data_IF_249975795228
#
_entry.id   IF_249975795228
#
_cell.length_a   1.000
_cell.length_b   1.000
_cell.length_c   1.000
_cell.angle_alpha   90.00
_cell.angle_beta   90.00
_cell.angle_gamma   90.00
#
_symmetry.space_group_name_H-M   'P 1'
#
loop_
_entity.id
_entity.type
_entity.pdbx_description
1 polymer ?
#
# COMPACT_ATOMS: atom_id res chain seq x y z
N UNK A 1 5.07 1.56 10.39
CA UNK A 1 5.72 0.48 10.15
C UNK A 1 5.25 -0.76 11.15
N UNK A 2 6.15 -0.57 12.34
CA UNK A 2 6.21 -2.09 13.08
C UNK A 2 4.77 -2.21 13.89
N UNK A 3 3.58 -0.91 14.01
CA UNK A 3 2.06 -1.57 14.31
C UNK A 3 1.82 -2.14 13.64
N UNK A 4 1.55 -1.79 12.23
CA UNK A 4 0.87 -2.27 10.80
C UNK A 4 1.63 -3.78 10.85
N UNK A 5 2.59 -4.42 10.72
CA UNK A 5 3.57 -5.51 10.76
C UNK A 5 2.66 -6.67 11.47
N UNK A 6 2.53 -5.66 13.40
CA UNK A 6 2.03 -6.28 14.19
C UNK A 6 0.75 -7.07 13.76
N UNK A 7 -0.05 -5.71 12.96
CA UNK A 7 -1.27 -6.02 13.02
C UNK A 7 -1.37 -7.71 12.39
N UNK A 8 -0.57 -7.36 10.88
CA UNK A 8 -0.82 -8.84 10.09
C UNK A 8 -0.47 -10.27 10.30
N UNK A 9 0.81 -10.46 11.61
CA UNK A 9 1.25 -11.40 12.23
C UNK A 9 0.17 -11.97 12.93
N UNK A 10 -0.82 -11.05 14.07
CA UNK A 10 -1.70 -11.43 14.91
C UNK A 10 -3.22 -11.36 14.35
N UNK A 11 -3.48 -10.99 13.48
CA UNK A 11 -4.78 -10.93 13.07
C UNK A 11 -4.76 -12.19 11.72
N UNK A 12 -4.32 -11.92 11.04
CA UNK A 12 -3.94 -12.90 9.37
C UNK A 12 -3.10 -13.93 9.88
N UNK A 13 -2.38 -14.47 10.70
CA UNK A 13 -1.66 -15.38 11.00
C UNK A 13 -0.55 -16.00 10.09
N UNK A 14 -0.42 -14.70 8.92
CA UNK A 14 0.92 -15.06 8.29
C UNK A 14 1.58 -13.68 7.74
N UNK A 15 2.68 -13.67 8.05
CA UNK A 15 3.85 -12.71 7.58
C UNK A 15 2.97 -12.05 6.66
N UNK A 16 2.20 -10.88 6.46
CA UNK A 16 2.12 -10.21 5.43
C UNK A 16 3.25 -8.50 4.93
N UNK A 17 4.17 -8.62 4.15
CA UNK A 17 4.90 -8.21 3.54
C UNK A 17 4.42 -6.92 2.83
N UNK A 18 2.88 -6.60 2.28
CA UNK A 18 2.14 -5.64 1.90
C UNK A 18 2.36 -4.13 2.30
N UNK A 19 2.48 -4.33 3.62
CA UNK A 19 2.37 -2.87 4.96
C UNK A 19 3.91 -2.26 4.31
N UNK A 20 4.73 -3.00 3.54
CA UNK A 20 6.21 -2.04 3.44
C UNK A 20 5.89 -1.64 2.40
N UNK A 21 5.16 -1.48 1.14
CA UNK A 21 4.62 -1.22 0.08
C UNK A 21 3.33 -0.05 0.27
N UNK A 22 2.36 -0.52 0.92
CA UNK A 22 1.17 0.29 0.97
C UNK A 22 1.43 1.49 2.25
N UNK A 23 2.40 1.43 2.82
CA UNK A 23 2.63 2.43 3.62
C UNK A 23 3.36 3.69 3.09
N UNK A 24 4.38 3.59 2.04
CA UNK A 24 4.98 4.64 1.61
C UNK A 24 3.97 5.37 0.48
N UNK A 25 3.41 4.25 -0.07
CA UNK A 25 1.93 4.57 -1.03
C UNK A 25 1.15 5.87 -0.88
N UNK A 26 0.61 5.67 0.87
CA UNK A 26 -0.21 6.58 1.42
C UNK A 26 0.89 8.25 1.87
N UNK A 27 2.08 8.06 2.18
CA UNK A 27 2.85 8.95 2.05
C UNK A 27 3.32 9.50 0.71
N UNK A 28 3.59 8.69 -0.30
CA UNK A 28 3.81 9.45 -1.50
C UNK A 28 2.32 10.23 -1.92
N UNK A 29 1.41 9.46 -2.05
CA UNK A 29 0.51 10.39 -2.42
C UNK A 29 -0.29 11.85 -1.66
N UNK A 30 0.00 11.57 -0.68
CA UNK A 30 -1.12 12.94 0.48
C UNK A 30 0.37 13.89 0.02
N UNK A 31 1.69 13.33 0.01
CA UNK A 31 2.96 14.32 -0.01
C UNK A 31 2.68 14.83 -1.63
N UNK A 32 2.87 14.27 -2.56
CA UNK A 32 1.94 14.49 -4.12
C UNK A 32 1.29 15.82 -4.17
N UNK A 33 0.22 15.15 -3.42
CA UNK A 33 -1.14 15.98 -3.18
C UNK A 33 -1.19 17.62 -2.69
N UNK A 34 -0.07 17.31 -1.80
CA UNK A 34 -0.20 18.68 -0.67
C UNK A 34 1.16 19.40 -1.38
N UNK A 35 2.50 18.82 -2.10
CA UNK A 35 3.20 19.60 -2.66
C UNK A 35 2.33 20.34 -4.11
N UNK A 36 1.37 19.72 -4.79
CA UNK A 36 0.41 20.09 -5.44
C UNK A 36 -0.64 21.20 -5.03
N UNK A 37 -0.64 21.86 -3.65
CA UNK A 37 -1.21 22.76 -3.56
C UNK A 37 -2.13 22.53 -3.20
N UNK A 38 -3.22 20.99 -3.06
CA UNK A 38 -4.47 20.60 -2.69
C UNK A 38 -4.32 20.85 -0.98
N UNK A 39 -5.46 20.56 -0.32
CA UNK A 39 -5.77 21.01 0.79
C UNK A 39 -5.65 19.68 1.86
N UNK A 40 -5.12 19.56 2.86
CA UNK A 40 -4.42 18.39 3.43
C UNK A 40 -6.07 17.47 3.80
N UNK A 41 -6.99 17.85 3.47
CA UNK A 41 -7.93 17.16 4.13
C UNK A 41 -8.57 16.34 2.83
N UNK A 42 -7.98 17.01 1.77
CA UNK A 42 -8.20 16.58 0.46
C UNK A 42 -6.87 15.27 0.16
N UNK A 43 -5.68 15.68 0.34
CA UNK A 43 -4.46 15.01 0.34
C UNK A 43 -5.09 13.79 1.07
N UNK A 44 -5.60 13.56 2.36
CA UNK A 44 -5.67 12.51 3.80
C UNK A 44 -6.60 11.61 2.65
N UNK A 45 -8.06 12.06 2.31
CA UNK A 45 -9.12 11.18 1.18
C UNK A 45 -8.07 10.56 0.18
N UNK A 46 -7.62 11.19 -0.80
CA UNK A 46 -6.74 10.42 -2.01
C UNK A 46 -5.76 9.73 -1.28
N UNK A 47 -4.80 9.83 -0.29
CA UNK A 47 -4.53 8.69 0.77
C UNK A 47 -4.68 7.28 0.88
N UNK A 48 -5.76 7.55 1.44
CA UNK A 48 -7.03 6.54 2.51
C UNK A 48 -7.78 5.96 1.06
N UNK A 49 -8.15 6.92 -0.15
CA UNK A 49 -8.61 5.95 -0.97
C UNK A 49 -7.25 4.67 -2.11
N UNK A 50 -6.20 5.50 -1.84
CA UNK A 50 -5.02 4.96 -2.85
C UNK A 50 -4.40 3.37 -2.02
N UNK A 51 -4.60 3.58 -0.43
CA UNK A 51 -4.36 2.38 0.53
C UNK A 51 -5.19 1.36 0.30
N UNK A 52 -6.79 2.08 0.08
CA UNK A 52 -7.75 0.86 0.02
C UNK A 52 -7.68 0.07 -1.26
N UNK A 53 -7.40 0.45 -2.38
CA UNK A 53 -7.34 -0.03 -3.65
C UNK A 53 -5.80 -1.01 -3.59
N UNK A 54 -4.77 -0.62 -3.07
CA UNK A 54 -3.78 -0.81 -2.77
C UNK A 54 -4.18 -2.61 -2.14
N UNK A 55 -4.73 -2.50 -0.71
CA UNK A 55 -5.30 -3.72 0.21
C UNK A 55 -5.75 -4.36 -0.57
N UNK A 56 -7.30 -3.57 -1.15
CA UNK A 56 -8.03 -4.90 -1.84
C UNK A 56 -7.83 -5.44 -3.19
N UNK A 57 -6.22 -4.91 -3.84
CA UNK A 57 -5.50 -5.78 -4.83
C UNK A 57 -4.78 -6.88 -4.16
N UNK A 58 -3.88 -6.79 -2.82
CA UNK A 58 -3.41 -7.80 -2.43
C UNK A 58 -4.77 -9.09 -2.01
N UNK A 59 -5.57 -8.50 -1.78
CA UNK A 59 -7.07 -9.82 -1.17
C UNK A 59 -7.34 -10.01 -2.10
N UNK A 60 -7.52 -9.95 -3.22
CA UNK A 60 -7.82 -10.38 -4.35
C UNK A 60 -6.78 -11.24 -5.21
N UNK A 61 -5.72 -10.67 -5.08
CA UNK A 61 -4.61 -11.74 -5.46
C UNK A 61 -4.80 -13.18 -4.63
N UNK A 62 -4.66 -12.48 -2.99
CA UNK A 62 -4.47 -13.41 -2.60
C UNK A 62 -5.81 -14.80 -2.52
N UNK A 63 -7.26 -14.40 -2.74
CA UNK A 63 -8.17 -14.65 -2.94
C UNK A 63 -9.17 -15.68 -3.91
N UNK A 64 -8.55 -14.79 -4.98
CA UNK A 64 -8.80 -15.20 -6.52
C UNK A 64 -7.80 -15.84 -7.42
N UNK A 65 -6.70 -15.95 -7.04
CA UNK A 65 -5.52 -16.68 -8.01
C UNK A 65 -5.14 -17.88 -6.79
N UNK A 66 -5.83 -17.97 -5.57
CA UNK A 66 -5.10 -19.03 -4.86
C UNK A 66 -3.59 -18.86 -4.39
N UNK A 67 -2.93 -18.32 -4.78
CA UNK A 67 -1.56 -18.14 -4.26
C UNK A 67 -1.56 -17.93 -2.54
N UNK A 68 -0.25 -18.48 -2.21
CA UNK A 68 0.04 -18.97 -1.02
C UNK A 68 0.44 -16.89 -0.57
N UNK A 69 -0.55 -16.24 0.85
CA UNK A 69 -0.41 -15.14 1.18
C UNK A 69 0.80 -14.26 1.17
N UNK A 70 2.07 -14.99 1.29
CA UNK A 70 3.12 -14.91 1.00
C UNK A 70 4.01 -14.23 0.10
N UNK A 71 3.12 -14.85 -1.09
CA UNK A 71 4.21 -14.50 -2.33
C UNK A 71 3.11 -13.51 -2.84
N UNK A 72 1.71 -13.07 -2.65
CA UNK A 72 0.58 -12.50 -2.97
C UNK A 72 1.23 -11.36 -2.33
N UNK A 73 1.88 -11.01 -1.16
CA UNK A 73 2.30 -9.89 -0.53
C UNK A 73 3.96 -9.31 -0.85
N UNK A 74 4.68 -10.25 -1.02
CA UNK A 74 5.68 -9.98 -1.83
C UNK A 74 5.65 -9.28 -3.44
N UNK A 75 4.62 -9.75 -4.19
CA UNK A 75 4.07 -9.58 -5.59
C UNK A 75 3.89 -8.05 -5.32
N UNK A 76 2.76 -7.76 -4.53
CA UNK A 76 1.88 -5.89 -4.28
C UNK A 76 3.07 -5.34 -3.47
N UNK A 77 4.27 -5.63 -2.63
CA UNK A 77 5.09 -4.39 -2.56
C UNK A 77 6.07 -4.33 -3.53
N UNK A 78 6.35 -5.11 -4.24
CA UNK A 78 7.04 -4.72 -5.34
C UNK A 78 6.47 -4.23 -6.37
N UNK A 79 5.07 -4.15 -6.82
CA UNK A 79 4.50 -3.34 -7.69
C UNK A 79 4.39 -2.28 -7.37
N UNK A 80 3.70 -2.27 -5.54
CA UNK A 80 4.00 -0.76 -5.06
C UNK A 80 5.03 0.33 -5.04
N UNK A 81 6.43 -0.93 -4.76
CA UNK A 81 7.50 0.30 -5.45
C UNK A 81 7.48 1.09 -6.38
N UNK A 82 7.32 0.20 -7.57
CA UNK A 82 7.53 0.88 -9.06
C UNK A 82 6.17 2.04 -8.83
N UNK A 83 4.97 1.74 -8.56
CA UNK A 83 4.06 2.71 -8.15
C UNK A 83 4.52 3.92 -7.78
N UNK A 84 5.13 4.33 -6.33
CA UNK A 84 5.98 4.93 -5.39
C UNK A 84 6.55 6.26 -6.44
N UNK A 85 7.41 4.92 -6.62
CA UNK A 85 8.28 5.84 -8.11
C UNK A 85 7.90 6.98 -8.70
N UNK A 86 6.87 5.78 -9.38
CA UNK A 86 5.81 7.03 -10.33
C UNK A 86 5.31 8.13 -10.22
N UNK A 87 4.50 8.12 -8.59
CA UNK A 87 3.68 9.14 -8.18
C UNK A 87 4.79 10.31 -7.52
N UNK A 88 5.80 10.00 -7.49
CA UNK A 88 7.33 11.19 -7.13
C UNK A 88 7.93 11.13 -8.23
N UNK A 89 7.75 11.39 -9.48
CA UNK A 89 7.79 11.73 -10.46
C UNK A 89 9.21 11.29 -10.78
N UNK A 90 9.89 10.30 -10.57
CA UNK A 90 10.85 9.46 -10.73
C UNK A 90 11.08 7.87 -11.36
N UNK A 91 11.57 7.73 -12.31
CA UNK A 91 11.82 6.60 -13.33
C UNK A 91 11.31 5.57 -12.81
#
# INVERSE_FOLDING_TARGET
MALGVYLSFRVLAFPDLSVDGTFPLGAAVAGMLVLRGFSPYLALLGALGAGLVAGAFTGVLATRLRIPGLLAGVLTMIMLYSLNLRIMGRP
#
